data_IF_743787168975
#
_entry.id   IF_743787168975
#
_cell.length_a   1.000
_cell.length_b   1.000
_cell.length_c   1.000
_cell.angle_alpha   90.00
_cell.angle_beta   90.00
_cell.angle_gamma   90.00
#
_symmetry.space_group_name_H-M   'P 1'
#
loop_
_entity.id
_entity.type
_entity.pdbx_description
1 polymer ?
#
# COMPACT_ATOMS: atom_id res chain seq x y z
N UNK A 1 8.17 -24.23 0.05
CA UNK A 1 8.12 -23.14 0.63
C UNK A 1 6.28 -22.87 0.75
N UNK A 2 6.06 -22.50 1.92
CA UNK A 2 5.20 -22.10 2.90
C UNK A 2 3.69 -20.99 1.77
N UNK A 3 2.91 -21.57 1.62
CA UNK A 3 1.62 -20.49 0.69
C UNK A 3 2.06 -18.77 1.09
N UNK A 4 2.22 -18.21 -0.19
CA UNK A 4 2.62 -16.96 -0.04
C UNK A 4 1.31 -16.06 0.50
N UNK A 5 1.02 -15.56 1.56
CA UNK A 5 -0.29 -14.96 1.75
C UNK A 5 -1.00 -14.17 1.10
N UNK A 6 -1.87 -14.13 0.09
CA UNK A 6 -2.14 -13.13 -0.72
C UNK A 6 -3.45 -12.31 0.02
N UNK A 7 -3.58 -11.02 -0.90
CA UNK A 7 -4.86 -10.02 -0.46
C UNK A 7 -5.27 -9.51 -1.53
N UNK A 8 -6.40 -8.59 -1.69
CA UNK A 8 -6.99 -7.61 -2.22
C UNK A 8 -6.83 -7.12 -1.69
N UNK A 9 -6.40 -6.54 -0.74
CA UNK A 9 -6.52 -5.46 0.24
C UNK A 9 -5.19 -4.86 0.77
N UNK A 10 -4.76 -3.92 0.96
CA UNK A 10 -3.00 -3.77 1.34
C UNK A 10 -3.31 -2.00 1.48
N UNK A 11 -2.36 -1.75 2.74
CA UNK A 11 -2.01 -0.77 2.98
C UNK A 11 -0.63 -0.14 2.89
N UNK A 12 -0.19 0.90 2.05
CA UNK A 12 1.12 1.03 1.46
C UNK A 12 1.96 2.34 2.54
N UNK A 13 3.19 2.48 2.69
CA UNK A 13 4.10 3.56 3.12
C UNK A 13 4.92 3.74 2.16
N UNK A 14 5.65 4.92 1.68
CA UNK A 14 6.47 5.09 1.24
C UNK A 14 7.40 6.46 1.77
N UNK A 15 9.04 6.22 2.40
CA UNK A 15 9.37 6.97 2.83
C UNK A 15 10.32 7.80 2.31
N UNK A 16 10.20 8.81 2.64
CA UNK A 16 11.28 9.73 1.51
C UNK A 16 10.69 9.47 0.13
N UNK A 17 8.89 9.69 -0.23
CA UNK A 17 9.16 9.42 -1.91
C UNK A 17 9.48 10.30 -2.61
N UNK A 18 9.73 9.96 -3.66
CA UNK A 18 10.15 11.13 -4.92
C UNK A 18 8.53 11.45 -6.04
N UNK A 19 8.43 11.80 -6.69
CA UNK A 19 7.64 12.66 -8.00
C UNK A 19 7.42 11.29 -9.04
N UNK A 20 8.28 10.39 -8.76
CA UNK A 20 8.38 9.57 -9.59
C UNK A 20 7.85 8.36 -8.68
N UNK A 21 7.74 8.23 -7.72
CA UNK A 21 6.91 7.25 -7.14
C UNK A 21 5.92 7.60 -6.93
N UNK A 22 4.81 8.65 -7.02
CA UNK A 22 3.43 8.96 -7.58
C UNK A 22 3.48 8.71 -8.96
N UNK A 23 4.13 9.29 -9.94
CA UNK A 23 3.41 8.68 -10.91
C UNK A 23 3.51 7.01 -11.34
N UNK A 24 4.25 6.61 -10.65
CA UNK A 24 4.02 5.10 -10.56
C UNK A 24 3.08 4.38 -9.94
N UNK A 25 2.40 5.43 -9.41
CA UNK A 25 0.71 4.82 -8.89
C UNK A 25 -0.42 4.67 -10.03
N UNK A 26 -0.66 6.15 -10.95
CA UNK A 26 -1.81 5.86 -12.00
C UNK A 26 -1.82 4.75 -12.73
N UNK A 27 -0.51 4.34 -13.61
CA UNK A 27 -1.17 3.14 -14.22
C UNK A 27 -1.21 1.90 -13.20
N UNK A 28 -0.56 1.61 -11.83
CA UNK A 28 -0.82 0.81 -11.34
C UNK A 28 -2.14 0.94 -10.96
N UNK A 29 -2.48 1.63 -10.46
CA UNK A 29 -4.62 2.19 -10.37
C UNK A 29 -5.17 1.91 -11.25
N UNK A 30 -4.61 2.41 -12.42
CA UNK A 30 -5.59 1.49 -13.85
C UNK A 30 -5.59 0.26 -14.14
N UNK A 31 -4.34 -0.28 -14.07
CA UNK A 31 -4.09 -1.56 -14.20
C UNK A 31 -4.64 -2.92 -13.32
N UNK A 32 -4.34 -2.81 -12.20
CA UNK A 32 -4.54 -3.77 -11.12
C UNK A 32 -5.35 -2.98 -10.18
N UNK A 33 -6.35 -2.00 -9.86
CA UNK A 33 -6.79 -1.17 -9.03
C UNK A 33 -8.39 -1.08 -8.96
N UNK A 34 -9.09 -1.56 -8.09
CA UNK A 34 -10.28 -0.89 -7.92
C UNK A 34 -10.59 0.62 -7.48
N UNK A 35 -9.66 0.49 -6.02
CA UNK A 35 -9.94 1.70 -5.79
C UNK A 35 -8.14 1.96 -5.17
N UNK A 36 -7.74 3.18 -5.07
CA UNK A 36 -6.38 3.62 -4.35
C UNK A 36 -6.31 5.38 -4.06
N UNK A 37 -6.24 5.12 -2.61
CA UNK A 37 -6.12 6.21 -2.20
C UNK A 37 -5.08 6.45 -1.23
N UNK A 38 -4.64 7.80 -1.31
CA UNK A 38 -3.46 8.23 -0.50
C UNK A 38 -3.05 9.66 -0.05
N UNK A 39 -2.80 9.86 1.35
CA UNK A 39 -2.46 11.35 1.78
C UNK A 39 -0.42 11.45 1.69
N UNK A 40 -0.50 12.74 1.58
CA UNK A 40 0.61 13.58 1.55
C UNK A 40 1.10 13.56 2.95
N UNK A 41 2.06 12.89 3.95
CA UNK A 41 1.62 13.45 5.36
C UNK A 41 3.73 14.23 5.15
N UNK A 42 3.84 14.85 6.44
CA UNK A 42 4.79 15.93 6.14
C UNK A 42 5.33 15.63 8.08
N UNK A 43 6.42 14.71 8.20
CA UNK A 43 6.53 15.04 9.69
C UNK A 43 7.11 16.11 10.57
N UNK A 44 6.63 16.19 11.57
CA UNK A 44 6.70 17.34 12.43
C UNK A 44 8.34 17.40 12.50
N UNK A 45 8.51 16.65 12.84
CA UNK A 45 10.08 16.04 13.41
C UNK A 45 11.26 16.06 12.68
N UNK A 46 10.65 14.86 11.66
CA UNK A 46 11.55 14.60 10.72
C UNK A 46 12.02 15.16 9.56
N UNK A 47 11.03 16.24 9.16
CA UNK A 47 10.77 16.87 7.90
C UNK A 47 10.58 15.95 6.83
N UNK A 48 10.47 14.52 6.51
CA UNK A 48 10.57 13.44 5.58
C UNK A 48 8.93 13.41 5.07
N UNK A 49 8.97 13.86 4.03
CA UNK A 49 7.43 13.30 3.30
C UNK A 49 7.16 11.77 3.27
N UNK A 50 6.13 11.46 3.57
CA UNK A 50 5.82 10.47 3.75
C UNK A 50 3.94 10.44 3.16
N UNK A 51 3.93 8.75 2.57
CA UNK A 51 3.24 8.64 1.13
C UNK A 51 2.43 7.92 1.88
N UNK A 52 1.12 7.60 2.40
CA UNK A 52 0.78 6.43 2.71
C UNK A 52 -0.39 6.39 2.68
N UNK A 53 -1.01 5.17 2.18
CA UNK A 53 -2.25 4.98 1.42
C UNK A 53 -2.76 3.89 1.39
N UNK A 54 -4.08 3.30 0.83
CA UNK A 54 -4.33 1.99 0.69
C UNK A 54 -4.78 1.54 -0.47
N UNK A 55 -4.97 0.43 -1.01
CA UNK A 55 -5.77 0.55 -2.12
C UNK A 55 -6.54 -1.19 -2.20
N UNK A 56 -7.43 -1.62 -3.00
CA UNK A 56 -7.87 -2.93 -3.20
C UNK A 56 -7.40 -2.96 -4.89
N UNK A 57 -6.88 -4.17 -5.10
CA UNK A 57 -6.85 -5.06 -6.39
C UNK A 57 -7.88 -5.52 -6.91
N UNK A 58 -7.96 -5.75 -8.41
CA UNK A 58 -8.75 -6.23 -8.91
C UNK A 58 -9.04 -8.14 -9.21
N UNK A 59 -7.82 -8.24 -8.56
CA UNK A 59 -7.47 -9.91 -8.02
C UNK A 59 -6.72 -10.21 -7.33
N UNK A 60 -6.40 -11.17 -6.23
CA UNK A 60 -5.46 -11.54 -5.02
C UNK A 60 -4.00 -11.36 -5.74
N UNK A 61 -3.14 -10.89 -5.17
CA UNK A 61 -1.78 -10.84 -5.43
C UNK A 61 -1.13 -11.09 -3.95
N UNK A 62 0.34 -11.22 -4.34
CA UNK A 62 0.90 -12.11 -3.03
C UNK A 62 1.59 -10.38 -3.10
N UNK A 63 2.27 -10.10 -1.24
CA UNK A 63 3.15 -8.32 -1.61
C UNK A 63 4.08 -8.31 -2.76
N UNK A 64 4.89 -9.50 -3.02
CA UNK A 64 6.18 -9.91 -3.98
C UNK A 64 5.23 -9.66 -5.25
N UNK A 65 4.44 -10.10 -5.46
CA UNK A 65 3.39 -9.81 -6.96
C UNK A 65 2.86 -8.40 -7.05
N UNK A 66 2.95 -7.91 -6.08
CA UNK A 66 2.69 -6.00 -5.82
C UNK A 66 3.62 -5.28 -6.35
N UNK A 67 4.44 -5.71 -5.43
CA UNK A 67 5.65 -5.11 -5.76
C UNK A 67 6.54 -5.46 -7.05
N UNK A 68 5.96 -6.49 -7.88
CA UNK A 68 6.40 -6.34 -9.34
C UNK A 68 5.50 -5.47 -10.56
N UNK A 69 4.41 -5.66 -9.93
CA UNK A 69 3.43 -4.55 -10.65
C UNK A 69 3.58 -3.51 -10.38
N UNK A 70 4.20 -2.95 -8.92
CA UNK A 70 4.45 -1.59 -8.80
C UNK A 70 6.41 -1.39 -9.64
N UNK A 71 6.72 -1.99 -10.30
CA UNK A 71 8.10 -1.72 -10.18
C UNK A 71 9.02 -1.66 -9.41
N UNK A 72 8.65 -1.45 -7.74
CA UNK A 72 9.14 -0.90 -6.84
C UNK A 72 9.62 -2.08 -5.27
N UNK A 73 10.57 -2.03 -4.82
CA UNK A 73 10.80 -2.83 -3.62
C UNK A 73 10.35 -1.97 -2.55
N UNK A 74 10.80 -0.42 -2.51
CA UNK A 74 10.61 0.31 -1.48
C UNK A 74 9.67 0.94 -0.84
N UNK A 75 8.42 0.10 -1.45
CA UNK A 75 6.90 0.15 -1.03
C UNK A 75 6.77 -0.57 0.04
N UNK A 76 6.64 -0.25 1.21
CA UNK A 76 6.56 -1.02 2.61
C UNK A 76 4.90 -1.42 2.36
N UNK A 77 4.06 -2.44 2.40
CA UNK A 77 2.85 -2.77 2.32
C UNK A 77 2.60 -4.10 3.28
N UNK A 78 1.63 -3.89 3.71
CA UNK A 78 0.94 -4.94 4.54
C UNK A 78 0.08 -5.20 4.53
N UNK A 79 -0.98 -6.31 4.30
CA UNK A 79 -2.04 -6.44 3.99
C UNK A 79 -2.95 -5.83 5.23
N UNK A 80 -4.32 -4.97 4.61
CA UNK A 80 -4.88 -4.41 5.40
C UNK A 80 -6.10 -4.58 6.31
N UNK A 81 -5.21 -5.17 7.71
CA UNK A 81 -6.22 -5.76 8.77
C UNK A 81 -7.69 -5.55 8.83
N UNK A 82 -8.69 -6.28 8.62
CA UNK A 82 -10.24 -5.81 8.74
C UNK A 82 -11.00 -6.86 8.14
N UNK A 83 -11.45 -7.94 8.28
CA UNK A 83 -13.08 -7.72 8.13
C UNK A 83 -13.56 -6.15 9.23
N UNK A 84 -14.80 -6.26 8.74
CA UNK A 84 -15.80 -5.18 9.25
C UNK A 84 -15.51 -5.32 11.04
N UNK A 85 -15.42 -5.80 11.64
CA UNK A 85 -15.70 -5.46 12.93
C UNK A 85 -14.16 -5.99 13.75
N UNK A 86 -13.77 -5.19 15.05
CA UNK A 86 -12.69 -5.66 15.98
C UNK A 86 -11.77 -4.79 16.05
N UNK A 87 -12.12 -3.55 16.91
CA UNK A 87 -10.87 -2.53 17.78
C UNK A 87 -11.75 -1.86 18.72
N UNK A 88 -12.87 -2.60 19.42
CA UNK A 88 -12.86 -2.52 20.74
C UNK A 88 -12.85 -3.41 21.85
N UNK A 89 -11.51 -3.60 22.44
CA UNK A 89 -11.63 -4.26 23.75
C UNK A 89 -10.33 -3.62 24.28
N UNK A 90 -10.01 -2.48 24.49
CA UNK A 90 -8.29 -2.31 25.44
C UNK A 90 -9.17 -2.60 27.09
N UNK A 91 -8.87 -3.56 27.64
CA UNK A 91 -8.75 -3.46 28.93
C UNK A 91 -7.24 -3.86 29.76
#
# INVERSE_FOLDING_TARGET
>A
MPPTKQSTRYVFTINNYTDNDIKLLKPFYEDYCKYLVYGKEVGEKELTPHLQGFFTLNTKLSMTGVHKALGSSKIALQPAAGTSVQAWSVT
#
